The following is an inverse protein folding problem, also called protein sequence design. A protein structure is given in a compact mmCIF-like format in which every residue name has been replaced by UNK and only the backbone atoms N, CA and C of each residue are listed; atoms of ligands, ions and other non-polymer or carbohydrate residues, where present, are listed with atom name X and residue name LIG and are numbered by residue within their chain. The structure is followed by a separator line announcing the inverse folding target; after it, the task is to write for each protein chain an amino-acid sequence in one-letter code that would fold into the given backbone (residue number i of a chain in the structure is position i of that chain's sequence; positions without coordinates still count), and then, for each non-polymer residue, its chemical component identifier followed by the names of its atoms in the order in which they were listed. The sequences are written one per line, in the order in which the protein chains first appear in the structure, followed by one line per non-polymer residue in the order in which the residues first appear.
data_IF_988917536850
#
_entry.id   IF_988917536850
#
_cell.length_a   1.000
_cell.length_b   1.000
_cell.length_c   1.000
_cell.angle_alpha   90.00
_cell.angle_beta   90.00
_cell.angle_gamma   90.00
#
_symmetry.space_group_name_H-M   'P 1'
#
loop_
_entity.id
_entity.type
_entity.pdbx_description
1 polymer ?
#
# COMPACT_ATOMS: atom_id res chain seq x y z
N UNK A 1 -55.45 -52.52 -6.68
CA UNK A 1 -54.43 -52.39 -6.65
C UNK A 1 -53.91 -50.92 -6.73
N UNK A 2 -54.01 -50.50 -7.76
CA UNK A 2 -53.79 -49.29 -8.04
C UNK A 2 -54.12 -48.20 -7.19
N UNK A 3 -55.45 -48.07 -6.55
CA UNK A 3 -55.33 -46.59 -5.06
C UNK A 3 -54.22 -46.98 -4.20
N UNK A 4 -53.17 -48.16 -3.95
CA UNK A 4 -52.40 -48.28 -2.83
C UNK A 4 -50.90 -47.66 -3.29
N UNK A 5 -51.00 -47.88 -4.50
CA UNK A 5 -49.34 -47.16 -5.79
C UNK A 5 -50.12 -45.80 -5.46
N UNK A 6 -50.80 -44.95 -5.51
CA UNK A 6 -50.76 -43.85 -5.66
C UNK A 6 -50.50 -43.10 -4.50
N UNK A 7 -51.34 -43.63 -3.09
CA UNK A 7 -51.16 -43.01 -1.59
C UNK A 7 -49.91 -43.50 -1.35
N UNK A 8 -48.94 -44.31 -1.96
CA UNK A 8 -47.64 -44.90 -1.53
C UNK A 8 -46.59 -43.68 -2.24
N UNK A 9 -47.15 -43.37 -3.42
CA UNK A 9 -45.98 -42.21 -4.63
C UNK A 9 -46.34 -40.61 -3.83
N UNK A 10 -47.42 -40.57 -3.34
CA UNK A 10 -47.40 -39.58 -2.23
C UNK A 10 -46.94 -39.65 -0.73
N UNK A 11 -46.91 -40.36 -0.35
CA UNK A 11 -46.04 -40.40 1.40
C UNK A 11 -44.70 -40.13 1.17
N UNK A 12 -44.75 -40.74 -0.19
CA UNK A 12 -42.54 -40.96 -0.95
C UNK A 12 -42.36 -39.30 -1.02
N UNK A 13 -43.18 -38.65 -1.93
CA UNK A 13 -42.92 -37.75 -2.15
C UNK A 13 -43.16 -36.28 -0.95
N UNK A 14 -44.35 -36.48 -0.05
CA UNK A 14 -44.07 -36.01 0.85
C UNK A 14 -42.67 -35.74 1.95
N UNK A 15 -42.50 -36.91 1.94
CA UNK A 15 -41.25 -37.30 2.71
C UNK A 15 -39.91 -36.82 2.32
N UNK A 16 -39.60 -37.33 0.60
CA UNK A 16 -39.03 -36.02 0.19
C UNK A 16 -38.26 -34.38 0.32
N UNK A 17 -39.64 -33.94 0.02
CA UNK A 17 -40.64 -32.78 0.00
C UNK A 17 -39.87 -32.14 1.45
N UNK A 18 -40.36 -33.06 2.61
CA UNK A 18 -40.04 -32.76 4.26
C UNK A 18 -38.25 -32.86 4.39
N UNK A 19 -37.30 -33.68 3.79
CA UNK A 19 -35.95 -34.10 3.89
C UNK A 19 -35.61 -33.20 3.60
N UNK A 20 -35.60 -32.55 2.08
CA UNK A 20 -35.50 -31.15 1.23
C UNK A 20 -35.60 -29.87 2.05
N UNK A 21 -36.31 -29.83 2.87
CA UNK A 21 -36.79 -28.92 3.40
C UNK A 21 -36.03 -28.31 4.45
N UNK A 22 -35.44 -29.51 4.93
CA UNK A 22 -34.78 -29.78 6.19
C UNK A 22 -33.35 -29.69 6.04
N UNK A 23 -32.96 -30.07 4.77
CA UNK A 23 -31.53 -30.20 5.02
C UNK A 23 -30.97 -28.47 3.69
N UNK A 24 -32.20 -27.87 3.20
CA UNK A 24 -31.87 -26.79 2.87
C UNK A 24 -32.27 -25.44 3.52
N UNK A 25 -32.80 -25.82 4.89
CA UNK A 25 -33.13 -24.92 5.80
C UNK A 25 -32.04 -25.02 6.90
N UNK A 26 -31.72 -25.92 7.02
CA UNK A 26 -30.11 -26.25 7.87
C UNK A 26 -28.81 -25.92 7.29
N UNK A 27 -28.81 -26.30 5.66
CA UNK A 27 -28.21 -25.26 4.75
C UNK A 27 -28.02 -24.24 4.99
N UNK A 28 -28.98 -22.93 5.00
CA UNK A 28 -29.24 -21.85 5.10
C UNK A 28 -28.82 -21.03 6.52
N UNK A 29 -29.45 -21.82 7.65
CA UNK A 29 -28.53 -21.41 8.78
C UNK A 29 -27.26 -21.72 8.83
N UNK A 30 -26.85 -22.65 8.20
CA UNK A 30 -25.39 -22.87 8.56
C UNK A 30 -24.95 -21.69 8.08
N UNK A 31 -24.76 -21.38 6.75
CA UNK A 31 -24.11 -20.29 5.70
C UNK A 31 -24.21 -18.79 6.43
N UNK A 32 -25.53 -18.90 6.88
CA UNK A 32 -26.26 -17.52 8.17
C UNK A 32 -25.29 -17.45 9.06
N UNK A 33 -25.07 -18.32 9.92
CA UNK A 33 -24.51 -18.59 10.56
C UNK A 33 -22.67 -18.29 10.59
N UNK A 34 -21.97 -18.22 9.43
CA UNK A 34 -20.45 -17.97 9.10
C UNK A 34 -20.63 -16.68 8.54
N UNK A 35 -22.00 -16.16 7.50
CA UNK A 35 -22.27 -14.88 7.30
C UNK A 35 -21.41 -13.73 8.55
N UNK A 36 -22.76 -14.23 9.40
CA UNK A 36 -23.04 -13.27 10.96
C UNK A 36 -21.95 -13.13 11.80
N UNK A 37 -21.15 -14.32 12.01
CA UNK A 37 -20.07 -15.07 13.18
C UNK A 37 -18.49 -14.89 12.57
N UNK A 38 -18.52 -15.39 11.20
CA UNK A 38 -17.76 -15.19 11.05
C UNK A 38 -16.80 -13.79 9.72
N UNK A 39 -17.84 -13.77 8.86
CA UNK A 39 -17.77 -12.79 8.01
C UNK A 39 -18.11 -11.45 8.22
N UNK A 40 -19.42 -10.83 8.83
CA UNK A 40 -19.14 -9.99 9.41
C UNK A 40 -18.13 -9.22 10.44
N UNK A 41 -17.59 -9.70 11.29
CA UNK A 41 -16.79 -9.66 12.52
C UNK A 41 -15.28 -9.22 11.75
N UNK A 42 -15.03 -10.25 10.41
CA UNK A 42 -13.81 -9.63 9.45
C UNK A 42 -13.98 -8.33 9.15
N UNK A 43 -15.01 -7.67 8.37
CA UNK A 43 -15.37 -6.58 7.76
C UNK A 43 -15.48 -5.86 8.73
N UNK A 44 -15.91 -5.89 10.14
CA UNK A 44 -16.94 -4.70 10.87
C UNK A 44 -14.88 -4.77 11.98
N UNK A 45 -14.06 -5.70 11.62
CA UNK A 45 -12.86 -5.41 12.48
C UNK A 45 -11.83 -4.46 11.27
N UNK A 46 -12.29 -4.79 10.27
CA UNK A 46 -10.98 -4.37 8.78
C UNK A 46 -11.74 -2.78 8.85
N UNK A 47 -12.82 -2.66 9.40
CA UNK A 47 -13.68 -1.42 8.73
C UNK A 47 -12.96 -0.43 10.16
N UNK A 48 -12.98 -0.85 12.01
CA UNK A 48 -12.74 -0.51 12.60
C UNK A 48 -11.03 -0.29 12.44
N UNK A 49 -10.63 -0.85 12.46
CA UNK A 49 -9.08 -0.79 11.85
C UNK A 49 -8.81 0.11 10.90
N UNK A 50 -9.70 0.17 9.79
CA UNK A 50 -9.09 1.85 8.78
C UNK A 50 -9.86 2.85 9.79
N UNK A 51 -11.00 2.96 10.78
CA UNK A 51 -11.39 3.74 11.15
C UNK A 51 -10.51 3.90 12.16
N UNK A 52 -9.68 3.51 13.00
CA UNK A 52 -8.75 4.26 14.29
C UNK A 52 -7.24 4.31 13.23
N UNK A 53 -7.36 4.16 12.14
CA UNK A 53 -5.94 4.28 11.38
C UNK A 53 -6.06 5.95 10.96
N UNK A 54 -7.41 6.17 10.36
CA UNK A 54 -8.07 7.57 10.03
C UNK A 54 -7.73 8.48 10.91
N UNK A 55 -8.57 7.77 12.33
CA UNK A 55 -8.63 8.84 13.83
C UNK A 55 -7.55 9.08 14.23
N UNK A 56 -6.55 8.18 14.17
CA UNK A 56 -5.66 8.44 14.57
C UNK A 56 -4.41 9.10 14.00
N UNK A 57 -4.81 9.66 13.03
CA UNK A 57 -4.29 10.83 11.85
C UNK A 57 -4.76 12.16 12.44
N UNK A 58 -4.55 12.41 14.14
CA UNK A 58 -4.64 13.95 14.50
C UNK A 58 -4.25 15.45 13.35
N UNK A 59 -5.18 15.89 12.97
CA UNK A 59 -4.74 16.57 11.85
C UNK A 59 -5.13 18.24 12.78
N UNK A 60 -4.29 18.43 13.79
CA UNK A 60 -4.13 19.49 14.74
C UNK A 60 -3.74 20.25 13.64
N UNK A 61 -4.14 21.11 12.94
CA UNK A 61 -3.47 22.47 12.02
C UNK A 61 -3.57 23.54 13.25
N UNK A 62 -2.07 23.49 13.61
CA UNK A 62 -1.66 24.51 14.42
C UNK A 62 -0.27 24.82 13.65
N UNK A 63 -0.36 26.14 13.43
CA UNK A 63 1.04 26.41 12.58
C UNK A 63 1.73 26.50 14.16
N UNK A 64 2.86 26.29 14.36
CA UNK A 64 3.75 26.08 15.43
C UNK A 64 5.15 25.93 15.07
N UNK A 65 5.68 27.19 14.29
CA UNK A 65 7.42 27.02 14.66
C UNK A 65 7.89 26.06 15.38
N UNK A 66 8.71 25.48 14.45
CA UNK A 66 10.14 24.74 15.66
C UNK A 66 10.46 24.13 16.76
N UNK A 67 11.13 22.83 15.87
CA UNK A 67 11.90 21.99 16.42
C UNK A 67 12.25 20.87 15.97
N UNK A 68 13.22 20.81 15.28
CA UNK A 68 13.75 19.64 14.22
C UNK A 68 14.30 18.89 15.06
N UNK A 69 14.07 17.11 14.86
CA UNK A 69 14.78 16.48 15.67
C UNK A 69 16.80 16.60 14.58
N UNK A 70 17.66 16.84 15.66
CA UNK A 70 18.73 17.23 14.66
C UNK A 70 19.55 15.93 15.26
N UNK A 71 19.64 14.88 13.37
CA UNK A 71 20.69 14.55 12.93
C UNK A 71 20.92 14.90 11.60
N UNK A 72 21.52 15.70 10.72
CA UNK A 72 21.42 15.47 8.97
C UNK A 72 21.38 16.25 8.09
N UNK A 73 21.56 17.39 8.02
CA UNK A 73 21.17 17.93 6.59
C UNK A 73 19.79 18.62 6.96
N UNK A 74 20.21 19.83 7.02
CA UNK A 74 18.62 21.19 6.75
C UNK A 74 18.26 20.95 5.02
N UNK A 75 17.98 19.95 4.86
CA UNK A 75 17.06 20.08 3.49
C UNK A 75 15.79 20.22 3.22
N UNK A 76 15.38 21.54 2.97
CA UNK A 76 14.07 22.21 2.48
C UNK A 76 13.02 21.39 1.89
N UNK A 77 12.43 20.30 2.72
CA UNK A 77 10.98 19.91 1.81
C UNK A 77 10.88 20.74 0.88
N UNK A 78 10.51 20.00 -0.57
CA UNK A 78 10.19 20.25 -1.91
C UNK A 78 9.02 21.06 -2.09
N UNK A 79 8.21 21.74 -2.45
CA UNK A 79 6.64 22.04 -2.71
C UNK A 79 6.27 22.07 -4.24
N UNK A 80 5.42 20.88 -4.05
CA UNK A 80 4.77 20.29 -5.52
C UNK A 80 4.17 21.43 -6.32
N UNK A 81 3.65 21.26 -7.98
CA UNK A 81 2.49 22.03 -8.69
C UNK A 81 1.74 22.36 -8.38
N UNK A 82 1.37 21.98 -6.73
CA UNK A 82 0.10 22.73 -6.47
C UNK A 82 -0.07 23.54 -5.57
N UNK A 83 1.74 23.77 -5.29
CA UNK A 83 1.77 24.78 -4.07
C UNK A 83 2.01 24.65 -2.93
N UNK A 84 1.79 23.06 -2.58
CA UNK A 84 1.41 22.17 -1.23
C UNK A 84 2.67 21.54 -0.86
N UNK A 85 3.57 21.05 0.44
CA UNK A 85 4.83 20.71 0.48
C UNK A 85 4.28 19.10 0.59
N UNK A 86 5.56 18.32 -0.37
CA UNK A 86 5.51 17.26 -0.61
C UNK A 86 5.48 16.27 0.42
N UNK A 87 5.20 15.29 0.34
CA UNK A 87 5.21 13.86 1.52
C UNK A 87 6.34 13.22 1.54
N UNK A 88 7.48 12.33 2.12
CA UNK A 88 7.87 11.29 1.47
C UNK A 88 7.15 9.87 1.15
N UNK A 89 7.11 9.34 0.68
CA UNK A 89 6.52 8.25 0.16
C UNK A 89 7.34 7.12 -0.61
N UNK A 90 6.81 5.85 -0.31
CA UNK A 90 7.53 4.70 -0.75
C UNK A 90 7.21 4.03 -1.88
N UNK A 91 7.95 3.65 -3.03
CA UNK A 91 7.67 3.48 -4.45
C UNK A 91 7.53 1.61 -3.78
N UNK A 92 6.18 1.22 -4.71
CA UNK A 92 5.49 -0.19 -4.27
C UNK A 92 5.76 -0.93 -5.84
N UNK A 93 6.08 0.12 -6.86
CA UNK A 93 6.37 -0.91 -8.14
C UNK A 93 7.16 -2.02 -8.29
N UNK A 94 7.08 -3.07 -8.32
CA UNK A 94 8.15 -4.29 -8.66
C UNK A 94 9.77 -3.72 -8.78
N UNK A 95 9.59 -2.88 -9.90
CA UNK A 95 11.24 -2.03 -10.25
C UNK A 95 12.28 -1.32 -8.78
N UNK A 96 11.16 -0.33 -8.33
CA UNK A 96 10.95 0.14 -7.34
C UNK A 96 10.73 -0.27 -5.32
N UNK A 97 10.52 -0.65 -5.88
CA UNK A 97 9.94 -1.53 -4.11
C UNK A 97 10.95 -0.70 -3.36
N UNK A 98 10.57 -0.38 -1.83
CA UNK A 98 11.35 -0.04 -0.81
C UNK A 98 12.36 1.74 -0.87
N UNK A 99 12.05 2.01 -2.52
CA UNK A 99 12.87 3.14 -2.64
C UNK A 99 11.97 4.14 -2.29
N UNK A 100 12.38 5.47 -1.45
CA UNK A 100 11.83 6.51 -0.83
C UNK A 100 11.71 7.64 -2.28
N UNK A 101 10.44 9.03 -2.33
CA UNK A 101 10.29 9.60 -3.30
C UNK A 101 9.81 11.09 -2.64
N UNK A 102 9.74 11.82 -2.43
CA UNK A 102 8.96 13.02 -2.54
C UNK A 102 7.67 13.09 -4.03
N UNK A 103 6.40 13.11 -3.24
CA UNK A 103 5.31 12.95 -3.89
C UNK A 103 4.21 14.26 -3.57
N UNK A 104 3.19 14.57 -3.92
CA UNK A 104 2.66 15.52 -3.29
C UNK A 104 1.71 14.29 -3.15
N UNK A 105 0.72 14.87 -1.82
CA UNK A 105 -0.23 14.12 -1.27
C UNK A 105 -1.99 13.15 -2.32
N UNK A 106 -1.79 14.33 -3.11
CA UNK A 106 -2.82 14.36 -4.57
C UNK A 106 -1.64 12.87 -5.56
N UNK A 107 -0.73 12.34 -5.55
CA UNK A 107 -0.03 12.08 -6.17
C UNK A 107 -0.92 10.91 -7.13
N UNK A 108 -1.07 10.86 -8.11
CA UNK A 108 -1.86 10.31 -9.24
C UNK A 108 -3.36 10.04 -8.48
N UNK A 109 -3.59 10.66 -7.74
CA UNK A 109 -5.02 10.86 -7.53
C UNK A 109 -6.28 10.83 -9.06
N UNK A 110 -6.20 10.06 -9.63
CA UNK A 110 -7.40 10.27 -10.97
C UNK A 110 -6.78 11.02 -12.33
N UNK A 111 -8.09 11.91 -13.00
CA UNK A 111 -7.67 12.93 -13.81
C UNK A 111 -7.20 14.09 -13.40
N UNK A 112 -7.66 14.48 -11.97
CA UNK A 112 -6.91 15.77 -11.41
C UNK A 112 -5.59 15.26 -10.82
N UNK A 113 -5.14 14.38 -10.61
CA UNK A 113 -3.69 14.16 -9.86
C UNK A 113 -2.54 15.35 -9.90
N UNK A 114 -2.11 15.56 -8.66
CA UNK A 114 -0.46 15.93 -8.98
C UNK A 114 0.50 14.58 -9.53
N UNK A 115 1.37 15.55 -10.44
CA UNK A 115 1.97 14.18 -11.51
C UNK A 115 3.71 14.81 -10.50
N UNK A 116 3.69 15.73 -9.74
CA UNK A 116 5.31 16.04 -8.92
C UNK A 116 5.46 14.20 -8.14
N UNK A 117 6.88 14.28 -8.76
CA UNK A 117 7.62 13.27 -8.24
C UNK A 117 9.18 13.29 -8.17
N UNK A 118 9.91 13.23 -7.33
CA UNK A 118 11.26 13.10 -7.24
C UNK A 118 11.60 12.08 -6.03
N UNK A 119 13.02 11.60 -6.54
CA UNK A 119 13.49 10.68 -5.42
C UNK A 119 14.59 11.06 -4.39
N UNK A 120 14.18 10.57 -3.41
CA UNK A 120 14.71 11.39 -2.41
C UNK A 120 15.91 10.96 -2.15
N UNK A 121 17.03 12.12 -2.02
CA UNK A 121 18.39 11.67 -2.23
C UNK A 121 19.00 10.21 -2.21
N UNK A 122 19.17 9.59 -3.54
CA UNK A 122 19.39 8.08 -3.36
C UNK A 122 20.79 8.21 -2.56
N UNK A 123 20.89 7.34 -1.80
CA UNK A 123 22.03 6.54 -1.10
C UNK A 123 22.66 6.59 -2.16
N UNK A 124 23.81 7.44 -2.31
CA UNK A 124 24.18 7.22 -3.88
C UNK A 124 25.14 5.84 -3.29
N UNK A 125 25.13 4.67 -3.87
CA UNK A 125 25.35 3.81 -3.14
C UNK A 125 26.59 4.23 -3.17
N UNK A 126 27.16 3.19 -1.62
CA UNK A 126 28.55 3.37 -1.33
C UNK A 126 29.81 3.79 -2.54
N UNK A 127 29.32 2.49 -3.41
CA UNK A 127 30.24 2.15 -4.48
C UNK A 127 30.11 3.20 -5.75
N UNK A 128 29.25 4.01 -6.00
CA UNK A 128 29.30 5.92 -6.59
C UNK A 128 30.28 6.56 -6.09
N UNK A 129 30.29 6.73 -4.62
CA UNK A 129 30.78 7.63 -4.44
C UNK A 129 32.58 6.94 -4.24
N UNK A 130 32.67 5.76 -4.75
CA UNK A 130 34.15 5.55 -4.57
C UNK A 130 34.38 5.31 -5.86
N UNK A 131 33.87 5.10 -6.46
CA UNK A 131 34.05 5.21 -8.31
C UNK A 131 34.23 6.48 -8.25
N UNK A 132 33.33 7.83 -7.96
CA UNK A 132 33.59 9.11 -8.02
C UNK A 132 35.06 9.64 -7.55
N UNK A 133 35.44 9.44 -6.45
CA UNK A 133 36.33 9.83 -5.75
C UNK A 133 37.97 9.09 -5.97
N UNK A 134 37.99 7.70 -7.33
CA UNK A 134 38.82 7.21 -7.52
C UNK A 134 38.79 7.67 -9.13
N UNK A 135 37.72 8.51 -9.66
CA UNK A 135 37.64 8.45 -10.69
C UNK A 135 38.41 10.07 -10.68
N UNK A 136 37.91 11.06 -9.70
CA UNK A 136 38.96 12.30 -9.65
C UNK A 136 40.50 12.05 -9.19
N UNK A 137 40.88 10.87 -8.82
CA UNK A 137 41.86 10.43 -8.63
C UNK A 137 42.92 10.11 -9.68
N UNK A 138 41.95 9.10 -10.25
CA UNK A 138 42.67 8.86 -12.28
C UNK A 138 42.86 10.26 -12.99
N UNK A 139 42.13 10.91 -12.52
CA UNK A 139 42.09 12.49 -13.80
C UNK A 139 43.64 13.50 -12.78
N UNK A 140 43.60 13.15 -11.58
CA UNK A 140 44.83 13.93 -11.27
C UNK A 140 45.69 12.74 -11.60
N UNK A 141 45.87 12.24 -11.20
CA UNK A 141 47.33 11.48 -12.04
C UNK A 141 47.42 11.47 -13.37
N UNK A 142 47.13 11.06 -14.21
CA UNK A 142 46.51 11.55 -15.67
C UNK A 142 47.21 12.70 -16.05
N UNK A 143 46.74 14.32 -15.65
CA UNK A 143 47.30 15.12 -15.73
C UNK A 143 48.95 15.47 -15.15
N UNK A 144 49.00 15.22 -14.03
CA UNK A 144 50.41 14.72 -13.81
C UNK A 144 51.68 13.92 -14.54
N UNK A 145 51.30 13.04 -15.03
CA UNK A 145 51.99 11.90 -16.02
C UNK A 145 51.92 13.11 -17.55
N UNK A 146 50.70 13.74 -17.78
CA UNK A 146 50.73 14.33 -19.10
C UNK A 146 51.86 15.56 -18.95
N UNK A 147 51.77 16.45 -17.71
CA UNK A 147 52.70 17.26 -18.04
C UNK A 147 54.16 16.72 -17.82
N UNK A 148 54.49 15.55 -16.72
CA UNK A 148 55.58 15.05 -16.59
C UNK A 148 56.55 14.38 -17.99
N UNK A 149 55.47 13.94 -19.47
CA UNK A 149 55.83 13.34 -20.03
C UNK A 149 56.11 14.46 -20.91
N UNK A 150 55.89 15.80 -21.31
CA UNK A 150 55.65 16.90 -21.60
C UNK A 150 57.00 17.78 -21.45
N UNK A 151 58.23 16.85 -21.29
CA UNK A 151 59.75 17.32 -20.71
C UNK A 151 60.29 16.24 -21.49
#
# INVERSE_FOLDING_TARGET
MMMFISRCLSSVMVSACILYYLVSHHLYCVVMFFIVFVILPLWVSFWLICWFNLAGSNNMSSATTSSMPSCGSRTSVPVCYCGELVILQTAMTARNAGKKFWGCYNYKSGEVGCNYFEWVGQEVDGRDLIISRQNKKIQSMETELKSTRCV
#
